data_IF_882242571864
#
_entry.id   IF_882242571864
#
_cell.length_a   1.000
_cell.length_b   1.000
_cell.length_c   1.000
_cell.angle_alpha   90.00
_cell.angle_beta   90.00
_cell.angle_gamma   90.00
#
_symmetry.space_group_name_H-M   'P 1'
#
loop_
_entity.id
_entity.type
_entity.pdbx_description
1 polymer ?
#
# COMPACT_ATOMS: atom_id res chain seq x y z
N UNK A 1 1.53 -11.85 -14.47
CA UNK A 1 1.07 -11.25 -13.92
C UNK A 1 0.50 -9.60 -13.81
N UNK A 2 1.74 -9.13 -14.28
CA UNK A 2 1.83 -7.56 -14.95
C UNK A 2 0.36 -7.12 -15.44
N UNK A 3 0.57 -7.72 -16.34
CA UNK A 3 -1.05 -7.48 -17.16
C UNK A 3 -2.45 -7.28 -16.57
N UNK A 4 -2.25 -8.39 -15.35
CA UNK A 4 -3.91 -8.35 -14.46
C UNK A 4 -3.65 -7.00 -13.61
N UNK A 5 -2.20 -6.60 -12.75
CA UNK A 5 -2.43 -5.54 -11.97
C UNK A 5 -2.24 -4.37 -12.69
N UNK A 6 -1.68 -4.47 -13.69
CA UNK A 6 -1.54 -3.21 -14.66
C UNK A 6 -1.48 -3.62 -16.22
N UNK A 7 -3.18 -3.83 -16.67
CA UNK A 7 -4.11 -3.48 -17.72
C UNK A 7 -3.17 -2.43 -18.71
N UNK A 8 -3.16 -1.18 -18.04
CA UNK A 8 -2.59 -0.39 -19.17
C UNK A 8 -1.26 -0.41 -19.51
N UNK A 9 -0.20 -0.67 -18.84
CA UNK A 9 1.24 -0.68 -18.70
C UNK A 9 1.84 -1.46 -18.21
N UNK A 10 1.86 -3.04 -18.84
CA UNK A 10 2.57 -4.43 -18.30
C UNK A 10 3.84 -4.54 -18.49
N UNK A 11 3.98 -3.66 -19.05
CA UNK A 11 5.83 -3.65 -19.37
C UNK A 11 6.76 -3.08 -18.25
N UNK A 12 5.99 -1.59 -18.15
CA UNK A 12 6.53 -0.48 -17.04
C UNK A 12 6.22 -1.18 -15.83
N UNK A 13 5.25 -1.99 -15.58
CA UNK A 13 4.40 -2.35 -14.54
C UNK A 13 5.21 -3.39 -13.67
N UNK A 14 6.02 -4.56 -14.74
CA UNK A 14 6.27 -5.52 -14.70
C UNK A 14 8.00 -4.86 -13.93
N UNK A 15 8.79 -4.37 -14.70
CA UNK A 15 9.85 -3.83 -14.42
C UNK A 15 9.90 -2.68 -13.06
N UNK A 16 9.08 -1.62 -12.64
CA UNK A 16 9.19 -1.40 -11.73
C UNK A 16 8.71 -2.37 -10.51
N UNK A 17 7.98 -3.53 -10.39
CA UNK A 17 7.91 -4.23 -9.49
C UNK A 17 9.09 -5.57 -9.42
N UNK A 18 9.42 -5.55 -10.48
CA UNK A 18 11.10 -6.47 -10.28
C UNK A 18 12.09 -5.09 -9.56
N UNK A 19 11.86 -4.72 -10.07
CA UNK A 19 13.37 -3.62 -9.55
C UNK A 19 13.01 -3.40 -8.11
N UNK A 20 12.05 -3.26 -7.38
CA UNK A 20 11.56 -2.67 -6.03
C UNK A 20 12.19 -4.23 -5.48
N UNK A 21 11.09 -5.76 -6.02
CA UNK A 21 11.77 -7.04 -5.70
C UNK A 21 13.20 -6.98 -5.24
N UNK A 22 14.28 -6.96 -6.18
CA UNK A 22 15.24 -7.06 -6.07
C UNK A 22 16.23 -6.02 -5.71
N UNK A 23 15.66 -5.18 -5.38
CA UNK A 23 16.47 -3.87 -4.65
C UNK A 23 15.25 -3.17 -3.95
N UNK A 24 15.54 -1.77 -4.20
CA UNK A 24 14.72 -0.59 -3.88
C UNK A 24 13.80 0.19 -4.28
N UNK A 25 13.11 1.35 -4.07
CA UNK A 25 12.14 2.05 -4.93
C UNK A 25 13.08 2.62 -5.83
N UNK A 26 14.48 3.22 -5.64
CA UNK A 26 15.53 4.17 -6.23
C UNK A 26 15.49 2.88 -7.68
N UNK A 27 16.18 1.30 -7.76
CA UNK A 27 16.65 0.42 -8.44
C UNK A 27 15.05 0.29 -9.55
N UNK A 28 14.09 0.30 -8.83
CA UNK A 28 12.69 0.14 -9.61
C UNK A 28 12.44 1.36 -10.56
N UNK A 29 13.13 2.71 -10.13
CA UNK A 29 12.49 3.89 -10.90
C UNK A 29 13.79 3.95 -11.90
N UNK A 30 15.03 3.39 -11.67
CA UNK A 30 15.96 3.14 -12.93
C UNK A 30 15.79 2.23 -13.82
N UNK A 31 15.50 1.16 -13.37
CA UNK A 31 14.87 0.22 -14.84
C UNK A 31 13.68 0.23 -14.88
N UNK A 32 12.71 1.42 -14.44
CA UNK A 32 11.75 2.26 -15.33
C UNK A 32 11.96 3.33 -16.25
N UNK A 33 12.84 3.87 -16.13
CA UNK A 33 13.82 4.77 -17.14
C UNK A 33 13.94 4.15 -18.48
N UNK A 34 14.63 3.27 -18.63
CA UNK A 34 15.04 2.24 -19.63
C UNK A 34 13.71 1.83 -20.34
N UNK A 35 12.60 1.98 -19.63
CA UNK A 35 11.79 1.51 -20.48
C UNK A 35 10.36 2.47 -21.15
N UNK A 36 10.86 3.40 -19.61
CA UNK A 36 9.96 5.05 -20.01
C UNK A 36 10.56 5.76 -19.57
N UNK A 37 11.63 6.83 -20.52
CA UNK A 37 12.36 7.65 -19.85
C UNK A 37 11.51 8.91 -19.42
N UNK A 38 10.60 9.16 -20.09
CA UNK A 38 9.89 10.18 -20.00
C UNK A 38 8.91 10.53 -18.76
N UNK A 39 8.46 8.91 -17.81
CA UNK A 39 7.41 8.45 -16.92
C UNK A 39 5.97 9.02 -17.62
N UNK A 40 5.56 8.55 -18.73
CA UNK A 40 4.34 9.12 -18.99
C UNK A 40 3.61 8.12 -18.97
N UNK A 41 3.88 7.14 -18.24
CA UNK A 41 3.22 5.96 -17.38
C UNK A 41 2.87 5.98 -15.92
N UNK A 42 2.23 6.20 -14.84
CA UNK A 42 1.90 6.95 -13.74
C UNK A 42 2.43 5.50 -12.82
N UNK A 43 3.18 4.62 -13.59
CA UNK A 43 3.93 3.56 -12.49
C UNK A 43 5.02 4.12 -11.39
N UNK A 44 5.67 5.39 -12.26
CA UNK A 44 6.58 5.87 -11.16
C UNK A 44 5.93 6.33 -9.63
N UNK A 45 4.92 7.37 -9.76
CA UNK A 45 4.20 7.43 -9.12
C UNK A 45 3.67 6.47 -7.95
N UNK A 46 3.17 4.98 -8.62
CA UNK A 46 2.61 4.12 -7.82
C UNK A 46 3.59 3.18 -6.93
N UNK A 47 5.28 3.30 -7.34
CA UNK A 47 5.99 2.81 -7.13
C UNK A 47 6.53 3.56 -5.43
N UNK A 48 6.48 5.03 -5.77
CA UNK A 48 6.63 5.77 -4.74
C UNK A 48 5.78 5.84 -3.47
N UNK A 49 4.57 6.07 -3.98
CA UNK A 49 3.28 5.94 -3.17
C UNK A 49 2.98 4.72 -2.44
N UNK A 50 3.59 3.75 -3.10
CA UNK A 50 3.25 2.27 -2.27
C UNK A 50 4.63 2.35 -1.51
N UNK A 51 5.52 2.49 -1.38
CA UNK A 51 6.53 2.58 -0.60
C UNK A 51 6.28 3.76 0.45
N UNK A 52 6.22 4.82 0.47
CA UNK A 52 6.11 5.93 1.10
C UNK A 52 4.96 5.55 2.40
N UNK A 53 3.49 4.99 1.62
CA UNK A 53 2.84 4.22 2.92
C UNK A 53 3.27 3.11 3.58
N UNK A 54 3.93 1.94 2.96
CA UNK A 54 4.59 1.31 3.69
C UNK A 54 5.47 1.21 4.61
N UNK A 55 6.26 2.39 4.72
CA UNK A 55 7.21 2.93 6.02
C UNK A 55 5.96 3.58 6.67
N UNK A 56 4.82 3.92 6.60
CA UNK A 56 4.12 4.88 7.46
C UNK A 56 3.53 3.44 8.45
N UNK A 57 3.14 2.24 8.25
CA UNK A 57 2.84 1.40 8.42
C UNK A 57 4.37 0.42 9.10
N UNK A 58 5.27 0.54 8.51
CA UNK A 58 6.30 -0.01 8.79
C UNK A 58 7.26 0.38 10.15
N UNK A 59 7.24 1.54 10.30
CA UNK A 59 8.11 2.16 11.15
C UNK A 59 7.42 1.73 12.77
N UNK A 60 6.19 2.04 12.88
CA UNK A 60 5.39 1.88 14.22
C UNK A 60 6.12 0.11 14.70
N UNK A 61 6.06 -0.45 14.21
CA UNK A 61 5.88 -2.05 14.15
C UNK A 61 7.85 -2.21 14.04
N UNK A 62 8.69 -1.95 13.37
CA UNK A 62 10.26 -1.60 13.50
C UNK A 62 10.35 -0.87 15.49
N UNK A 63 9.63 -0.46 15.89
CA UNK A 63 10.01 0.14 17.23
C UNK A 63 9.57 -0.96 18.09
N UNK A 64 8.29 -1.36 17.86
CA UNK A 64 7.78 -2.92 18.56
C UNK A 64 8.54 -3.94 18.69
N UNK A 65 9.20 -4.04 17.38
CA UNK A 65 10.28 -5.45 17.74
C UNK A 65 11.15 -4.44 18.14
N UNK A 66 12.00 -3.29 18.26
CA UNK A 66 13.06 -2.76 19.15
C UNK A 66 13.06 -3.53 20.73
N UNK A 67 11.93 -2.87 21.27
CA UNK A 67 11.32 -3.00 22.11
C UNK A 67 11.45 -4.19 22.80
N UNK A 68 10.50 -5.30 21.92
CA UNK A 68 10.67 -6.72 22.33
C UNK A 68 11.80 -7.15 22.57
N UNK A 69 12.96 -6.85 22.28
CA UNK A 69 14.22 -7.57 22.10
C UNK A 69 15.18 -7.56 23.31
N UNK A 70 14.55 -6.87 24.26
CA UNK A 70 15.26 -6.41 25.80
C UNK A 70 14.81 -7.29 27.14
N UNK A 71 13.68 -7.60 27.38
CA UNK A 71 13.00 -8.55 28.16
C UNK A 71 11.74 -9.22 27.52
N UNK A 72 11.67 -10.67 28.14
CA UNK A 72 10.32 -11.63 28.06
C UNK A 72 9.44 -10.76 28.57
N UNK A 73 9.00 -10.22 29.63
CA UNK A 73 7.89 -9.23 29.95
C UNK A 73 7.71 -8.29 28.83
N UNK A 74 8.31 -7.98 28.36
CA UNK A 74 8.42 -6.95 27.25
C UNK A 74 7.63 -7.37 25.94
N UNK A 75 8.75 -8.73 25.80
CA UNK A 75 7.87 -9.42 24.81
C UNK A 75 6.20 -9.75 24.67
N UNK A 76 5.93 -10.04 25.58
CA UNK A 76 4.52 -10.47 26.03
C UNK A 76 3.84 -9.55 25.84
N UNK A 77 4.38 -7.96 26.34
CA UNK A 77 3.08 -6.98 26.00
C UNK A 77 3.26 -6.26 24.56
N UNK A 78 4.40 -6.66 23.86
CA UNK A 78 4.42 -6.21 22.50
C UNK A 78 3.78 -6.89 21.60
N UNK A 79 3.46 -8.42 21.87
CA UNK A 79 2.81 -9.35 21.37
C UNK A 79 1.29 -8.64 21.21
N UNK A 80 1.06 -8.56 23.03
CA UNK A 80 -0.02 -8.05 23.00
C UNK A 80 -0.48 -6.76 22.08
N UNK A 81 0.16 -5.70 22.15
CA UNK A 81 0.11 -4.38 21.67
C UNK A 81 0.01 -4.72 19.70
N UNK A 82 0.62 -5.53 19.56
CA UNK A 82 0.40 -5.87 18.09
C UNK A 82 -0.59 -6.24 17.78
N UNK A 83 -1.46 -7.04 18.48
CA UNK A 83 -2.72 -7.95 18.23
C UNK A 83 -3.43 -6.61 18.16
N UNK A 84 -3.42 -5.51 18.87
CA UNK A 84 -4.59 -4.29 19.11
C UNK A 84 -4.28 -3.74 17.74
N UNK A 85 -2.78 -3.35 17.44
CA UNK A 85 -2.37 -2.57 16.18
C UNK A 85 -3.01 -3.26 15.18
N UNK A 86 -3.06 -4.49 14.78
CA UNK A 86 -3.57 -4.96 13.86
C UNK A 86 -5.37 -4.91 14.32
N UNK A 87 -6.00 -5.40 14.94
CA UNK A 87 -7.63 -5.28 15.35
C UNK A 87 -8.00 -3.69 14.92
N UNK A 88 -7.18 -2.60 15.61
CA UNK A 88 -7.66 -1.22 15.25
C UNK A 88 -7.73 -1.08 13.60
N UNK A 89 -6.26 -1.35 12.88
CA UNK A 89 -6.24 -1.01 11.63
C UNK A 89 -7.17 -1.80 10.86
N UNK A 90 -7.51 -3.22 11.11
CA UNK A 90 -8.25 -4.10 10.49
C UNK A 90 -10.14 -3.12 10.31
N UNK A 91 -10.78 -3.32 11.89
CA UNK A 91 -11.01 -2.46 12.30
C UNK A 91 -11.65 -1.41 11.29
N UNK A 92 -10.67 -0.46 11.81
CA UNK A 92 -10.66 0.91 10.92
C UNK A 92 -10.72 0.73 9.55
N UNK A 93 -9.83 0.23 8.90
CA UNK A 93 -10.24 -0.03 7.23
C UNK A 93 -11.40 -0.57 6.84
N UNK A 94 -12.18 -1.80 7.62
CA UNK A 94 -13.64 -1.90 7.21
C UNK A 94 -14.93 -1.15 7.18
N UNK A 95 -14.29 -0.11 8.31
CA UNK A 95 -15.30 1.17 8.28
C UNK A 95 -15.48 1.86 7.41
N UNK A 96 -14.13 2.57 7.47
CA UNK A 96 -13.77 3.12 5.95
C UNK A 96 -14.37 2.79 4.85
N UNK A 97 -13.67 1.05 4.55
CA UNK A 97 -14.59 0.93 3.06
C UNK A 97 -16.15 0.75 3.16
N UNK A 98 -16.61 0.03 3.77
CA UNK A 98 -17.98 0.03 4.30
C UNK A 98 -18.70 1.91 3.94
N UNK A 99 -18.45 2.54 4.58
CA UNK A 99 -18.31 4.39 4.70
C UNK A 99 -18.28 4.67 3.42
N UNK A 100 -17.47 4.51 2.76
CA UNK A 100 -16.80 4.66 0.76
C UNK A 100 -17.93 3.93 0.27
N UNK A 101 -18.46 2.60 0.55
CA UNK A 101 -19.23 2.26 -0.56
C UNK A 101 -20.90 2.56 -0.53
N UNK A 102 -21.09 3.13 1.20
CA UNK A 102 -22.80 3.52 1.51
C UNK A 102 -22.54 4.88 0.22
N UNK A 103 -21.65 5.87 0.52
CA UNK A 103 -21.44 6.74 -0.19
C UNK A 103 -21.78 6.95 -1.87
N UNK A 104 -21.37 5.85 -2.66
CA UNK A 104 -21.60 5.49 -3.54
C UNK A 104 -23.00 5.37 -4.17
N UNK A 105 -23.78 4.36 -3.24
CA UNK A 105 -24.72 4.23 -3.82
C UNK A 105 -26.03 5.21 -3.31
N UNK A 106 -25.46 6.25 -2.77
CA UNK A 106 -26.21 7.27 -2.17
C UNK A 106 -26.25 8.51 -3.47
N UNK A 107 -25.47 8.48 -4.15
CA UNK A 107 -24.68 9.54 -5.35
C UNK A 107 -25.51 8.95 -6.46
N UNK A 108 -25.48 7.41 -6.70
CA UNK A 108 -26.07 6.64 -7.76
C UNK A 108 -27.31 7.07 -8.22
N UNK A 109 -28.11 6.75 -7.15
CA UNK A 109 -29.86 6.88 -6.74
C UNK A 109 -29.86 8.12 -7.45
N UNK A 110 -29.57 9.45 -7.51
CA UNK A 110 -29.71 10.82 -7.71
C UNK A 110 -29.66 11.24 -8.90
N UNK A 111 -29.35 10.15 -10.01
CA UNK A 111 -28.79 10.35 -11.10
C UNK A 111 -30.01 10.05 -12.35
N UNK A 112 -30.83 9.09 -11.96
CA UNK A 112 -32.00 8.17 -12.36
C UNK A 112 -33.28 8.77 -12.72
N UNK A 113 -33.34 9.89 -11.95
CA UNK A 113 -34.95 10.78 -11.88
C UNK A 113 -34.88 12.22 -12.90
N UNK A 114 -34.34 11.87 -14.53
CA UNK A 114 -34.46 13.37 -15.35
C UNK A 114 -34.49 12.41 -16.60
N UNK A 115 -35.35 11.64 -16.85
CA UNK A 115 -35.59 11.43 -18.36
C UNK A 115 -36.93 12.14 -18.77
#
# INVERSE_FOLDING_TARGET
>A
MSKIVYPDYPVAGMMGMYGMMTGTASTGIMLLREVDPLFHTPMSMNLVTGSSTAIIFAAPILLFVGLAAQSEFLLYATLGSIFVYWAILHFGLRYRVRKHALKHKNTGDSGETQD
#
